data_IF_684720845014
#
_entry.id   IF_684720845014
#
_cell.length_a   1.000
_cell.length_b   1.000
_cell.length_c   1.000
_cell.angle_alpha   90.00
_cell.angle_beta   90.00
_cell.angle_gamma   90.00
#
_symmetry.space_group_name_H-M   'P 1'
#
loop_
_entity.id
_entity.type
_entity.pdbx_description
1 polymer ?
#
# COMPACT_ATOMS: atom_id res chain seq x y z
N UNK A 1 -3.95 12.59 -7.60
CA UNK A 1 -3.93 10.69 -7.83
C UNK A 1 -3.45 9.99 -6.80
N UNK A 2 -1.92 10.62 -6.06
CA UNK A 2 -1.47 9.69 -5.44
C UNK A 2 -1.49 10.02 -3.90
N UNK A 3 -2.11 11.01 -3.42
CA UNK A 3 -2.87 11.45 -2.05
C UNK A 3 -4.21 10.89 -2.05
N UNK A 4 -4.91 11.04 -3.28
CA UNK A 4 -6.27 10.27 -2.96
C UNK A 4 -5.87 8.78 -3.08
N UNK A 5 -5.45 8.20 -3.60
CA UNK A 5 -4.95 6.93 -3.29
C UNK A 5 -4.83 6.64 -1.59
N UNK A 6 -3.79 7.37 -1.00
CA UNK A 6 -3.64 7.38 0.42
C UNK A 6 -4.82 7.34 0.96
N UNK A 7 -6.05 8.63 0.72
CA UNK A 7 -6.77 8.82 1.87
C UNK A 7 -7.69 7.62 2.11
N UNK A 8 -7.98 6.86 0.29
CA UNK A 8 -8.57 5.87 0.31
C UNK A 8 -7.78 4.53 0.80
N UNK A 9 -6.83 4.60 0.97
CA UNK A 9 -5.84 3.36 1.58
C UNK A 9 -6.31 3.42 3.13
N UNK A 10 -6.39 4.54 3.76
CA UNK A 10 -6.53 5.09 5.31
C UNK A 10 -8.14 4.88 5.48
N UNK A 11 -9.16 4.83 4.54
CA UNK A 11 -10.52 4.34 4.91
C UNK A 11 -10.30 2.82 4.77
N UNK A 12 -9.64 2.35 4.04
CA UNK A 12 -10.05 0.95 3.91
C UNK A 12 -9.12 -0.25 5.14
N UNK A 13 -7.96 0.52 5.57
CA UNK A 13 -7.38 0.41 6.72
C UNK A 13 -8.09 0.43 8.15
N UNK A 14 -9.24 1.49 7.94
CA UNK A 14 -10.13 1.28 9.00
C UNK A 14 -10.98 0.73 9.11
N UNK A 15 -11.77 0.26 7.88
CA UNK A 15 -12.68 -0.78 7.45
C UNK A 15 -12.21 -2.20 7.80
N UNK A 16 -10.98 -2.39 7.75
CA UNK A 16 -10.45 -3.88 8.21
C UNK A 16 -9.97 -3.79 9.34
N UNK A 17 -9.97 -3.39 10.05
CA UNK A 17 -9.58 -2.69 11.81
C UNK A 17 -7.70 -3.27 11.57
N UNK A 18 -7.13 -2.68 10.84
CA UNK A 18 -5.42 -2.29 10.58
C UNK A 18 -4.85 -1.29 11.06
N UNK A 19 -5.79 0.18 11.40
CA UNK A 19 -5.43 1.11 11.03
C UNK A 19 -4.31 1.23 12.05
N UNK A 20 -4.17 0.50 12.94
CA UNK A 20 -3.00 0.66 14.10
C UNK A 20 -1.36 0.37 13.05
N UNK A 21 -1.55 -0.20 12.37
CA UNK A 21 -0.12 -0.36 11.70
C UNK A 21 -0.52 -0.68 9.83
N UNK A 22 -0.41 0.28 9.23
CA UNK A 22 -0.52 -0.83 7.71
C UNK A 22 0.37 -0.35 6.86
N UNK A 23 0.89 -0.73 5.69
CA UNK A 23 1.90 -0.35 4.99
C UNK A 23 1.35 -0.43 3.75
N UNK A 24 1.69 1.28 2.82
CA UNK A 24 1.27 1.07 1.31
C UNK A 24 2.49 1.26 0.23
N UNK A 25 1.88 0.68 -0.47
CA UNK A 25 3.36 0.42 -1.88
C UNK A 25 2.65 0.08 -3.42
N UNK A 26 4.11 1.26 -3.85
CA UNK A 26 3.86 1.68 -5.29
C UNK A 26 5.18 1.10 -6.01
N UNK A 27 4.48 -0.16 -6.96
CA UNK A 27 5.39 -0.40 -7.64
C UNK A 27 6.11 0.73 -8.67
N UNK A 28 7.25 0.54 -9.78
CA UNK A 28 7.80 1.53 -10.26
C UNK A 28 8.45 1.15 -11.21
N UNK A 29 8.18 -0.03 -12.08
CA UNK A 29 9.27 -0.06 -13.37
C UNK A 29 8.85 -1.73 -13.09
N UNK A 30 9.74 -2.54 -14.09
CA UNK A 30 9.29 -3.64 -14.04
C UNK A 30 10.43 -4.37 -13.03
N UNK A 31 11.69 -4.06 -12.79
CA UNK A 31 12.69 -4.43 -11.82
C UNK A 31 11.59 -4.18 -10.26
N UNK A 32 10.86 -3.96 -10.36
CA UNK A 32 9.85 -3.63 -8.93
C UNK A 32 8.66 -4.31 -8.91
N UNK A 33 8.27 -5.11 -9.89
CA UNK A 33 7.68 -5.92 -9.90
C UNK A 33 5.82 -5.48 -10.43
N UNK A 34 6.00 -4.17 -11.03
CA UNK A 34 5.17 -3.78 -11.82
C UNK A 34 4.87 -4.34 -13.28
N UNK A 35 3.61 -5.35 -13.23
CA UNK A 35 3.31 -6.26 -14.50
C UNK A 35 2.63 -5.54 -15.35
N UNK A 36 1.61 -4.20 -14.59
CA UNK A 36 0.72 -3.77 -15.48
C UNK A 36 1.19 -2.03 -15.59
N UNK A 37 1.29 -1.19 -16.68
CA UNK A 37 2.07 -0.17 -16.72
C UNK A 37 0.82 1.22 -16.52
N UNK A 38 0.05 0.77 -15.54
CA UNK A 38 -0.42 1.89 -15.12
C UNK A 38 -0.76 2.12 -13.39
N UNK A 39 -0.37 2.98 -12.79
CA UNK A 39 0.04 3.73 -11.49
C UNK A 39 -1.20 2.82 -10.40
N UNK A 40 -0.65 2.11 -9.71
CA UNK A 40 -1.48 1.44 -8.86
C UNK A 40 -1.08 1.47 -7.21
N UNK A 41 -1.69 1.23 -6.29
CA UNK A 41 -1.48 1.42 -4.64
C UNK A 41 -1.64 -0.25 -3.76
N UNK A 42 -0.78 -1.02 -3.98
CA UNK A 42 -0.67 -1.79 -2.70
C UNK A 42 -1.18 -1.58 -1.47
N UNK A 43 -2.08 -2.23 -0.53
CA UNK A 43 -2.37 -1.77 0.66
C UNK A 43 -2.08 -3.27 1.59
N UNK A 44 -1.20 -2.91 2.67
CA UNK A 44 -0.31 -4.17 3.07
C UNK A 44 -1.06 -4.25 4.59
N UNK A 45 -0.84 -5.16 5.08
CA UNK A 45 -1.78 -4.98 7.27
C UNK A 45 -2.13 -6.38 7.80
N UNK A 46 -2.65 -6.36 9.39
CA UNK A 46 -2.88 -7.45 9.46
C UNK A 46 -2.11 -8.42 10.25
N UNK A 47 -0.77 -7.78 10.29
CA UNK A 47 0.29 -8.32 10.99
C UNK A 47 1.53 -7.15 11.12
N UNK A 48 2.18 -7.67 12.10
CA UNK A 48 3.32 -6.70 12.30
C UNK A 48 4.53 -6.67 10.81
N UNK A 49 4.60 -5.08 10.87
CA UNK A 49 5.35 -4.93 9.64
C UNK A 49 7.20 -4.46 10.33
N UNK A 50 7.60 -4.88 9.47
CA UNK A 50 9.44 -4.34 10.06
C UNK A 50 9.81 -3.93 8.97
N UNK A 51 11.18 -3.25 9.41
CA UNK A 51 12.18 -2.55 8.41
C UNK A 51 12.80 -3.67 7.90
N UNK A 52 13.69 -3.98 6.84
CA UNK A 52 12.74 -2.98 5.25
C UNK A 52 11.83 -3.57 5.16
N UNK A 53 11.13 -2.09 4.26
CA UNK A 53 9.73 -2.47 3.90
C UNK A 53 9.37 -3.43 2.69
N UNK A 54 10.24 -3.72 2.02
CA UNK A 54 10.76 -4.86 1.02
C UNK A 54 10.70 -6.02 1.39
#
# INVERSE_FOLDING_TARGET
MIGRCQLVAANIARQRSIEDGYRTVLNVGPRAGQSVFHLHVHLIGGRSLSWPPG
#
